data_IF_388970611212
#
_entry.id   IF_388970611212
#
_cell.length_a   1.000
_cell.length_b   1.000
_cell.length_c   1.000
_cell.angle_alpha   90.00
_cell.angle_beta   90.00
_cell.angle_gamma   90.00
#
_symmetry.space_group_name_H-M   'P 1'
#
loop_
_entity.id
_entity.type
_entity.pdbx_description
1 polymer ?
#
# COMPACT_ATOMS: atom_id res chain seq x y z
N UNK A 1 -1.89 14.75 1.52
CA UNK A 1 -2.64 13.98 0.16
C UNK A 1 -2.96 13.18 0.28
N UNK A 2 -4.73 12.87 -0.08
CA UNK A 2 -5.80 11.20 0.22
C UNK A 2 -5.33 10.60 -0.78
N UNK A 3 -4.39 9.35 -0.21
CA UNK A 3 -4.10 8.30 -1.17
C UNK A 3 -5.50 7.39 -1.29
N UNK A 4 -6.36 7.29 -0.57
CA UNK A 4 -7.38 6.66 -0.58
C UNK A 4 -8.53 7.08 -1.18
N UNK A 5 -8.80 8.25 -1.08
CA UNK A 5 -9.64 8.76 -1.82
C UNK A 5 -10.68 7.79 -2.47
N UNK A 6 -10.44 7.11 -3.67
CA UNK A 6 -11.39 6.59 -4.51
C UNK A 6 -12.04 5.05 -4.15
N UNK A 7 -11.28 4.61 -2.48
CA UNK A 7 -11.60 4.03 -2.11
C UNK A 7 -13.13 4.07 -0.87
N UNK A 8 -13.25 5.32 -0.60
CA UNK A 8 -14.73 6.04 -0.41
C UNK A 8 -15.66 5.47 -0.96
N UNK A 9 -15.81 5.61 -2.21
CA UNK A 9 -16.93 4.51 -3.11
C UNK A 9 -17.02 3.19 -3.22
N UNK A 10 -16.33 2.52 -2.75
CA UNK A 10 -16.75 0.86 -2.47
C UNK A 10 -17.54 0.65 -1.72
N UNK A 11 -18.51 -0.21 -1.93
CA UNK A 11 -19.64 -0.61 -1.46
C UNK A 11 -19.30 -1.28 -0.60
N UNK A 12 -19.27 -1.08 0.90
CA UNK A 12 -19.07 -1.81 2.29
C UNK A 12 -20.60 -3.07 2.68
N UNK A 13 -19.76 -4.59 1.82
CA UNK A 13 -20.05 -5.28 2.57
C UNK A 13 -20.79 -6.00 4.21
N UNK A 14 -20.13 -4.97 4.62
CA UNK A 14 -20.06 -5.29 6.49
C UNK A 14 -21.19 -4.59 6.96
N UNK A 15 -21.74 -5.38 7.83
CA UNK A 15 -22.92 -4.83 8.53
C UNK A 15 -22.47 -3.92 9.32
N UNK A 16 -23.26 -2.85 9.24
CA UNK A 16 -22.99 -1.36 9.84
C UNK A 16 -23.08 -1.56 11.51
N UNK A 17 -22.26 -0.93 12.06
CA UNK A 17 -22.54 -0.76 13.60
C UNK A 17 -22.15 -1.91 14.22
N UNK A 18 -21.45 -2.97 13.62
CA UNK A 18 -20.53 -3.90 13.62
C UNK A 18 -19.10 -4.16 13.18
N UNK A 19 -18.78 -3.12 12.94
CA UNK A 19 -17.69 -2.48 12.86
C UNK A 19 -16.81 -1.75 13.43
N UNK A 20 -15.84 -1.75 13.99
CA UNK A 20 -14.55 -1.30 14.98
C UNK A 20 -13.51 -0.48 13.71
N UNK A 21 -13.44 -1.13 12.62
CA UNK A 21 -12.77 -0.48 11.59
C UNK A 21 -12.88 -0.03 10.43
N UNK A 22 -12.48 0.70 9.76
CA UNK A 22 -12.79 1.88 8.70
C UNK A 22 -12.85 0.76 7.31
N UNK A 23 -13.62 0.89 6.55
CA UNK A 23 -13.44 -0.08 4.94
C UNK A 23 -11.99 0.33 4.53
N UNK A 24 -11.27 1.82 4.36
CA UNK A 24 -10.56 2.33 3.44
C UNK A 24 -9.23 1.78 4.82
N UNK A 25 -9.47 2.07 5.85
CA UNK A 25 -7.97 1.17 6.95
C UNK A 25 -7.74 0.08 6.62
N UNK A 26 -8.89 -0.91 6.68
CA UNK A 26 -8.61 -2.49 6.37
C UNK A 26 -7.33 -2.46 5.01
N UNK A 27 -8.68 -1.87 3.76
CA UNK A 27 -8.02 -2.43 2.76
C UNK A 27 -6.92 -1.93 2.15
N UNK A 28 -6.39 -0.41 2.71
CA UNK A 28 -5.16 0.17 2.62
C UNK A 28 -3.95 -0.17 3.26
N UNK A 29 -4.13 -1.20 4.97
CA UNK A 29 -3.48 -1.83 5.33
C UNK A 29 -3.05 -3.56 4.54
N UNK A 30 -4.17 -4.02 3.97
CA UNK A 30 -4.10 -4.86 3.12
C UNK A 30 -3.28 -4.89 1.73
N UNK A 31 -3.42 -3.60 0.93
CA UNK A 31 -2.87 -2.98 -0.39
C UNK A 31 -1.14 -2.98 0.09
N UNK A 32 -0.69 -2.45 1.45
CA UNK A 32 0.56 -1.87 2.02
C UNK A 32 1.21 -3.20 1.84
N UNK A 33 0.42 -4.12 2.50
CA UNK A 33 1.11 -5.56 2.98
C UNK A 33 1.55 -6.49 1.82
N UNK A 34 0.80 -5.90 0.88
CA UNK A 34 0.67 -7.04 -0.30
C UNK A 34 1.87 -6.45 -1.37
N UNK A 35 2.13 -4.84 -1.15
CA UNK A 35 3.35 -4.16 -1.45
C UNK A 35 4.54 -4.54 -0.93
N UNK A 36 4.35 -4.67 0.28
CA UNK A 36 5.79 -5.09 1.06
C UNK A 36 6.35 -6.59 1.44
N UNK A 37 4.89 -7.92 -0.03
CA UNK A 37 5.57 -8.80 0.34
C UNK A 37 4.61 -9.52 1.03
N UNK A 38 4.09 -8.70 2.11
CA UNK A 38 3.59 -10.22 2.99
C UNK A 38 1.95 -10.47 2.63
N UNK A 39 1.76 -11.63 2.72
CA UNK A 39 0.23 -12.37 2.14
C UNK A 39 -0.14 -13.06 3.02
N UNK A 40 0.54 -13.87 4.34
CA UNK A 40 -0.30 -14.50 5.69
C UNK A 40 -0.68 -13.79 6.39
N UNK A 41 -2.04 -14.03 7.10
CA UNK A 41 -2.78 -12.99 7.84
C UNK A 41 -2.24 -12.32 8.70
N UNK A 42 -1.15 -13.11 9.33
CA UNK A 42 -0.42 -13.19 10.69
C UNK A 42 1.06 -12.10 10.39
N UNK A 43 1.20 -12.03 9.23
CA UNK A 43 2.68 -11.18 8.48
C UNK A 43 1.85 -9.68 7.91
N UNK A 44 0.57 -10.14 7.99
CA UNK A 44 -0.52 -8.49 7.70
C UNK A 44 -0.47 -7.96 8.60
N UNK A 45 -1.22 -8.28 9.64
CA UNK A 45 -1.02 -8.18 11.03
C UNK A 45 0.07 -7.74 12.06
N UNK A 46 1.54 -8.13 11.76
CA UNK A 46 2.61 -8.07 12.11
C UNK A 46 2.88 -6.91 11.14
N UNK A 47 2.63 -6.46 10.26
CA UNK A 47 3.61 -5.73 9.38
C UNK A 47 2.58 -4.05 9.75
N UNK A 48 1.20 -4.49 9.97
CA UNK A 48 0.15 -3.33 10.37
C UNK A 48 0.56 -2.74 11.54
N UNK A 49 1.00 -3.32 12.50
CA UNK A 49 1.65 -2.99 14.18
C UNK A 49 3.13 -2.68 14.23
N UNK A 50 3.72 -3.09 13.54
CA UNK A 50 5.25 -2.58 12.83
C UNK A 50 4.76 -1.56 12.24
N UNK A 51 4.27 -0.46 10.97
CA UNK A 51 3.88 -0.09 10.61
C UNK A 51 2.66 1.41 10.79
N UNK A 52 2.16 0.77 12.06
CA UNK A 52 0.88 1.80 12.53
C UNK A 52 1.23 2.81 12.65
N UNK A 53 2.52 3.89 13.20
CA UNK A 53 2.79 5.02 12.59
C UNK A 53 2.82 5.35 11.58
N UNK A 54 3.66 5.05 10.52
CA UNK A 54 3.64 5.71 9.39
C UNK A 54 2.34 5.09 8.32
N UNK A 55 1.41 4.46 8.86
CA UNK A 55 0.22 4.48 8.13
C UNK A 55 -0.43 5.15 8.60
N UNK A 56 -0.37 5.57 9.70
CA UNK A 56 -1.48 7.04 10.44
C UNK A 56 -0.98 8.52 9.83
N UNK A 57 0.80 8.55 9.88
CA UNK A 57 1.07 9.60 9.71
C UNK A 57 1.36 10.09 8.00
N UNK A 58 1.99 9.44 7.63
CA UNK A 58 1.92 9.46 6.03
C UNK A 58 1.05 9.14 5.01
N UNK A 59 0.02 8.35 5.46
CA UNK A 59 -0.87 7.55 4.61
C UNK A 59 -2.39 8.04 5.33
N UNK A 60 -2.43 9.13 6.61
CA UNK A 60 -3.15 9.85 6.90
C UNK A 60 -4.76 8.39 7.23
N UNK A 61 -4.12 7.77 7.81
CA UNK A 61 -5.55 6.39 8.01
C UNK A 61 -5.65 6.66 9.49
N UNK A 62 -6.39 6.96 10.14
CA UNK A 62 -6.36 6.92 11.60
C UNK A 62 -6.43 5.55 12.04
N UNK A 63 -6.77 4.34 11.98
CA UNK A 63 -6.88 3.10 12.41
C UNK A 63 -7.44 3.36 14.24
N UNK A 64 -8.43 4.07 14.33
CA UNK A 64 -9.16 4.57 15.66
C UNK A 64 -8.91 3.44 16.53
N UNK A 65 -8.76 1.92 16.23
CA UNK A 65 -9.26 1.05 16.79
C UNK A 65 -7.90 0.09 16.67
N UNK A 66 -7.06 0.31 16.46
CA UNK A 66 -5.75 -0.44 16.05
C UNK A 66 -5.68 -0.85 15.12
N UNK A 67 -4.93 -2.27 14.63
CA UNK A 67 -5.11 -2.86 13.96
C UNK A 67 -5.70 -3.81 13.77
N UNK A 68 -6.24 -4.15 12.39
CA UNK A 68 -7.84 -5.20 12.10
C UNK A 68 -7.21 -6.96 12.75
N UNK A 69 -8.46 -7.81 13.12
CA UNK A 69 -7.71 -8.91 13.59
C UNK A 69 -7.51 -9.97 12.21
N UNK A 70 -7.29 -11.05 12.15
CA UNK A 70 -6.60 -12.03 11.25
C UNK A 70 -8.14 -12.60 10.84
N UNK A 71 -8.84 -12.63 11.33
CA UNK A 71 -10.62 -12.74 11.36
C UNK A 71 -11.52 -11.65 10.53
N UNK A 72 -10.92 -10.34 10.90
CA UNK A 72 -11.23 -9.45 9.77
C UNK A 72 -10.95 -9.53 8.67
N UNK A 73 -9.38 -9.49 8.57
CA UNK A 73 -8.88 -9.61 7.23
C UNK A 73 -9.30 -10.85 6.23
N UNK A 74 -9.94 -12.38 6.77
CA UNK A 74 -9.91 -12.95 6.08
C UNK A 74 -11.38 -12.73 5.25
N UNK A 75 -12.42 -11.87 6.56
CA UNK A 75 -13.50 -12.25 5.93
C UNK A 75 -13.99 -11.36 4.80
N UNK A 76 -13.05 -10.04 5.19
CA UNK A 76 -13.55 -9.15 4.40
C UNK A 76 -13.14 -8.84 2.92
N UNK A 77 -12.17 -9.71 2.40
CA UNK A 77 -12.03 -9.92 0.66
C UNK A 77 -13.03 -10.90 0.74
N UNK A 78 -13.48 -11.80 1.14
CA UNK A 78 -14.35 -12.52 0.71
C UNK A 78 -15.57 -12.47 0.31
N UNK A 79 -15.99 -11.07 1.09
CA UNK A 79 -17.30 -10.27 1.17
C UNK A 79 -17.37 -9.05 -0.09
N UNK A 80 -15.99 -8.37 -0.36
CA UNK A 80 -16.17 -7.34 -1.10
C UNK A 80 -16.35 -7.59 -2.37
N UNK A 81 -17.09 -6.73 -3.69
CA UNK A 81 -16.68 -7.41 -4.95
C UNK A 81 -15.25 -6.97 -5.63
N UNK A 82 -14.70 -8.13 -6.04
CA UNK A 82 -14.06 -8.09 -6.47
C UNK A 82 -13.37 -7.19 -7.78
N UNK A 83 -14.60 -6.70 -8.32
CA UNK A 83 -14.71 -5.94 -9.77
C UNK A 83 -14.65 -4.22 -9.42
N UNK A 84 -14.90 -4.36 -8.40
CA UNK A 84 -15.22 -2.92 -8.09
C UNK A 84 -14.23 -2.24 -6.92
N UNK A 85 -13.43 -3.04 -6.57
CA UNK A 85 -12.05 -3.55 -6.02
C UNK A 85 -10.86 -2.97 -7.23
N UNK A 86 -11.17 -3.82 -8.19
CA UNK A 86 -9.96 -3.95 -9.72
C UNK A 86 -9.96 -2.46 -10.32
N UNK A 87 -11.52 -2.36 -10.14
CA UNK A 87 -11.62 -0.85 -11.04
C UNK A 87 -11.20 0.28 -10.19
N UNK A 88 -11.12 0.54 -9.04
CA UNK A 88 -10.37 1.31 -8.06
C UNK A 88 -9.15 1.50 -8.03
N UNK A 89 -8.80 0.33 -8.18
CA UNK A 89 -7.53 0.22 -8.21
C UNK A 89 -7.12 0.64 -9.66
N UNK A 90 -7.14 -0.03 -10.24
CA UNK A 90 -7.08 0.33 -12.16
C UNK A 90 -6.58 2.28 -12.61
N UNK A 91 -8.05 2.50 -11.62
CA UNK A 91 -8.23 4.10 -11.46
C UNK A 91 -7.09 4.77 -11.02
N UNK A 92 -6.86 4.48 -9.80
CA UNK A 92 -5.90 4.88 -8.78
C UNK A 92 -4.20 4.82 -9.71
N UNK A 93 -3.96 3.71 -10.12
CA UNK A 93 -2.56 2.95 -10.72
C UNK A 93 -2.41 4.09 -11.53
N UNK A 94 -3.59 4.35 -13.23
CA UNK A 94 -3.48 5.00 -13.99
C UNK A 94 -3.30 6.93 -13.57
N UNK A 95 -3.96 6.75 -12.33
CA UNK A 95 -3.38 8.12 -11.87
C UNK A 95 -2.62 8.45 -11.37
N UNK A 96 -1.81 7.62 -11.31
CA UNK A 96 -0.07 7.70 -10.72
C UNK A 96 1.12 7.29 -11.67
N UNK A 97 0.08 6.52 -12.82
CA UNK A 97 1.40 6.19 -14.38
C UNK A 97 1.55 7.62 -14.81
N UNK A 98 0.59 8.51 -14.99
CA UNK A 98 0.94 9.82 -15.58
C UNK A 98 1.85 11.04 -14.83
N UNK A 99 2.17 10.28 -13.62
CA UNK A 99 3.38 11.40 -13.14
C UNK A 99 4.59 9.96 -13.21
N UNK A 100 5.49 10.51 -14.00
CA UNK A 100 6.63 9.80 -14.22
C UNK A 100 7.16 9.66 -12.81
N UNK A 101 7.32 8.55 -12.02
CA UNK A 101 8.16 8.37 -10.63
C UNK A 101 9.52 7.30 -10.83
N UNK A 102 10.65 8.21 -11.01
CA UNK A 102 11.80 7.48 -11.24
C UNK A 102 12.02 6.96 -10.02
N UNK A 103 11.21 5.61 -9.52
CA UNK A 103 11.41 4.69 -8.58
C UNK A 103 12.32 4.01 -8.59
N UNK A 104 14.09 4.64 -8.84
CA UNK A 104 15.51 3.77 -8.89
C UNK A 104 15.21 2.81 -7.45
N UNK A 105 15.17 1.40 -7.10
CA UNK A 105 14.91 0.42 -6.64
C UNK A 105 16.22 0.49 -6.17
N UNK A 106 17.06 1.48 -6.05
CA UNK A 106 18.77 1.00 -5.06
C UNK A 106 18.20 1.82 -3.60
N UNK A 107 17.90 0.83 -2.48
CA UNK A 107 18.59 1.15 -1.06
C UNK A 107 18.56 -0.64 -0.39
N UNK A 108 19.61 -1.43 -0.47
CA UNK A 108 19.86 -1.69 0.63
C UNK A 108 21.37 -2.55 0.52
N UNK A 109 22.22 -1.51 0.68
CA UNK A 109 23.90 -2.06 0.57
C UNK A 109 24.40 -1.57 2.27
N UNK A 110 24.27 -2.39 3.16
CA UNK A 110 25.06 -2.13 4.53
C UNK A 110 26.31 -1.65 4.12
N UNK A 111 26.77 -0.07 4.30
CA UNK A 111 27.94 -0.08 4.84
C UNK A 111 29.02 -0.52 5.76
N UNK A 112 29.65 -1.36 5.78
CA UNK A 112 30.90 -2.01 6.55
C UNK A 112 31.84 -0.89 5.89
N UNK A 113 32.72 -0.34 6.81
CA UNK A 113 33.75 0.90 6.60
C UNK A 113 35.09 0.68 5.99
N UNK A 114 35.13 1.18 4.98
CA UNK A 114 36.41 1.62 4.24
C UNK A 114 36.95 0.60 3.07
N UNK A 115 36.75 1.65 2.35
CA UNK A 115 37.98 1.10 1.02
C UNK A 115 37.19 1.52 -0.47
N UNK A 116 37.70 2.93 -1.04
CA UNK A 116 37.98 3.06 -2.54
C UNK A 116 36.25 3.48 -3.35
N UNK A 117 36.67 4.60 -3.38
CA UNK A 117 35.66 5.07 -4.77
C UNK A 117 35.72 4.62 -6.15
N UNK A 118 35.80 3.73 -6.85
CA UNK A 118 35.66 4.50 -8.38
C UNK A 118 34.15 4.66 -9.01
N UNK A 119 33.93 6.17 -9.76
CA UNK A 119 32.84 6.48 -11.02
C UNK A 119 31.62 5.95 -11.26
N UNK A 120 31.03 6.45 -11.68
CA UNK A 120 29.40 6.48 -12.27
C UNK A 120 29.29 6.63 -13.42
N UNK A 121 28.69 6.14 -14.76
CA UNK A 121 28.97 6.10 -15.54
C UNK A 121 26.84 6.00 -16.08
N UNK A 122 26.63 7.27 -16.17
CA UNK A 122 24.77 7.36 -16.29
C UNK A 122 24.38 6.78 -18.14
N UNK A 123 23.99 5.88 -17.95
CA UNK A 123 23.69 5.68 -19.84
C UNK A 123 22.41 5.82 -19.72
N UNK A 124 22.11 7.18 -20.41
CA UNK A 124 20.50 7.68 -21.05
C UNK A 124 20.15 7.43 -22.30
N UNK A 125 19.43 6.63 -22.10
CA UNK A 125 18.47 5.98 -22.90
C UNK A 125 17.22 6.81 -24.00
N UNK A 126 17.17 7.81 -24.47
CA UNK A 126 16.26 8.38 -25.09
C UNK A 126 15.26 7.43 -25.78
N UNK A 127 14.22 7.64 -25.48
CA UNK A 127 13.44 6.58 -26.72
C UNK A 127 12.47 7.66 -27.61
N UNK A 128 12.17 7.55 -28.55
CA UNK A 128 12.08 8.77 -29.73
C UNK A 128 10.49 8.72 -29.49
N UNK A 129 10.11 10.15 -29.64
CA UNK A 129 8.50 11.03 -29.87
C UNK A 129 8.03 10.49 -31.13
N UNK A 130 7.10 9.84 -30.94
CA UNK A 130 5.89 10.23 -32.25
C UNK A 130 5.75 11.31 -32.75
#
# INVERSE_FOLDING_TARGET
>A
MDYFASFTHLTNPRVQGRCLHQLVDVLALLLCSALAGCYDLLEICDYGRAQLAFLRTELGLPFANGIPSEDTLERLPQRLNPKELEQTLRARAGSLARRQLCVNGKENRATTPAGQLRASESTTVVLPKS
#
